data_IF_040181770621
#
_entry.id   IF_040181770621
#
_cell.length_a   1.000
_cell.length_b   1.000
_cell.length_c   1.000
_cell.angle_alpha   90.00
_cell.angle_beta   90.00
_cell.angle_gamma   90.00
#
_symmetry.space_group_name_H-M   'P 1'
#
loop_
_entity.id
_entity.type
_entity.pdbx_description
1 polymer ?
#
# COMPACT_ATOMS: atom_id res chain seq x y z
N UNK A 1 -17.17 -0.29 15.21
CA UNK A 1 -15.68 0.68 14.73
C UNK A 1 -14.29 0.27 15.43
N UNK A 2 -13.48 -0.42 15.02
CA UNK A 2 -12.37 -0.82 15.54
C UNK A 2 -11.42 0.96 16.13
N UNK A 3 -11.62 1.92 15.29
CA UNK A 3 -11.19 2.88 15.70
C UNK A 3 -11.48 4.04 16.82
N UNK A 4 -12.68 3.70 17.58
CA UNK A 4 -13.52 4.63 18.17
C UNK A 4 -12.25 4.92 19.55
N UNK A 5 -11.79 3.42 20.22
CA UNK A 5 -10.61 3.55 20.98
C UNK A 5 -9.36 3.57 20.70
N UNK A 6 -8.73 3.73 19.91
CA UNK A 6 -7.47 4.80 19.58
C UNK A 6 -7.11 5.64 19.89
N UNK A 7 -6.05 5.63 19.94
CA UNK A 7 -5.01 6.94 20.70
C UNK A 7 -4.96 8.48 19.59
N UNK A 8 -5.24 7.86 18.36
CA UNK A 8 -5.41 8.47 16.74
C UNK A 8 -7.01 8.04 16.51
N UNK A 9 -8.08 8.99 16.94
CA UNK A 9 -9.53 7.92 16.49
C UNK A 9 -9.70 8.22 14.83
N UNK A 10 -9.71 7.29 14.05
CA UNK A 10 -10.03 7.95 12.72
C UNK A 10 -11.98 8.39 12.78
N UNK A 11 -12.14 9.41 12.09
CA UNK A 11 -13.54 10.28 12.05
C UNK A 11 -14.52 8.98 11.55
N UNK A 12 -15.84 9.62 12.01
CA UNK A 12 -16.76 8.70 11.48
C UNK A 12 -17.44 9.32 10.28
N UNK A 13 -16.84 9.91 9.49
CA UNK A 13 -16.76 10.61 8.36
C UNK A 13 -16.09 11.87 8.07
N UNK A 14 -15.36 11.55 6.96
CA UNK A 14 -14.61 12.90 6.38
C UNK A 14 -15.25 13.40 5.06
N UNK A 15 -15.69 15.25 5.29
CA UNK A 15 -15.50 15.95 4.21
C UNK A 15 -14.12 16.38 3.59
N UNK A 16 -14.26 15.81 1.91
CA UNK A 16 -12.77 16.23 1.16
C UNK A 16 -14.27 16.92 -0.07
N UNK A 17 -13.55 17.85 0.01
CA UNK A 17 -14.07 19.00 -0.98
C UNK A 17 -13.17 18.60 -2.65
N UNK A 18 -13.66 18.52 -3.67
CA UNK A 18 -13.35 18.91 -4.68
C UNK A 18 -13.80 20.14 -5.14
N UNK A 19 -13.33 21.65 -5.00
CA UNK A 19 -14.26 22.30 -5.43
C UNK A 19 -14.89 23.20 -5.09
N UNK A 20 -14.92 22.77 -3.66
CA UNK A 20 -16.12 22.80 -2.42
C UNK A 20 -16.74 21.73 -2.53
N UNK A 21 -17.64 20.61 -3.10
CA UNK A 21 -18.19 19.44 -3.03
C UNK A 21 -17.67 19.02 -1.90
N UNK A 22 -18.25 18.31 -1.01
CA UNK A 22 -18.36 17.45 0.14
C UNK A 22 -18.28 16.31 -0.26
N UNK A 23 -17.37 15.13 -0.53
CA UNK A 23 -17.18 13.64 -0.51
C UNK A 23 -17.38 13.31 0.68
N UNK A 24 -18.61 12.55 1.26
CA UNK A 24 -18.47 12.18 2.56
C UNK A 24 -17.60 10.85 2.40
N UNK A 25 -17.17 10.38 3.43
CA UNK A 25 -17.02 8.80 3.82
C UNK A 25 -18.21 8.02 3.88
N UNK A 26 -18.28 6.90 3.18
CA UNK A 26 -19.42 6.06 2.93
C UNK A 26 -18.53 4.40 3.25
N UNK A 27 -19.59 3.07 2.90
CA UNK A 27 -19.19 1.87 3.30
C UNK A 27 -19.48 1.54 1.82
N UNK A 28 -17.98 1.08 1.66
CA UNK A 28 -17.69 0.36 0.29
C UNK A 28 -19.23 -0.67 -0.08
N UNK A 29 -19.76 -0.77 -1.51
CA UNK A 29 -20.33 -1.92 -1.68
C UNK A 29 -19.75 -3.59 -2.14
N UNK A 30 -18.78 -3.10 -2.79
CA UNK A 30 -18.11 -4.24 -3.34
C UNK A 30 -16.48 -4.05 -2.54
N UNK A 31 -15.25 -5.12 -3.28
CA UNK A 31 -14.29 -5.39 -2.92
C UNK A 31 -13.35 -4.79 -4.02
N UNK A 32 -13.95 -3.46 -4.81
CA UNK A 32 -13.18 -3.06 -6.08
C UNK A 32 -11.89 -2.12 -5.67
N UNK A 33 -10.94 -2.13 -6.19
CA UNK A 33 -10.39 -0.73 -5.61
C UNK A 33 -10.06 0.06 -7.45
N UNK A 34 -10.25 1.65 -6.37
CA UNK A 34 -10.36 2.57 -7.01
C UNK A 34 -9.21 2.68 -8.53
N UNK A 35 -9.94 2.70 -9.77
CA UNK A 35 -8.90 2.49 -11.19
C UNK A 35 -9.46 3.63 -11.69
N UNK A 36 -8.36 4.74 -11.94
CA UNK A 36 -6.22 4.66 -11.66
C UNK A 36 -6.36 4.31 -10.41
N UNK A 37 -5.45 3.66 -9.54
CA UNK A 37 -4.75 3.76 -8.35
C UNK A 37 -4.53 5.26 -7.71
N UNK A 38 -4.44 5.49 -6.19
CA UNK A 38 -4.02 6.94 -5.87
C UNK A 38 -2.55 7.30 -6.11
N UNK A 39 -2.33 8.53 -6.25
CA UNK A 39 -0.97 9.32 -5.98
C UNK A 39 -0.06 8.95 -5.06
N UNK A 40 0.49 8.20 -5.28
CA UNK A 40 1.51 7.37 -3.78
C UNK A 40 3.03 8.10 -3.64
N UNK A 41 3.39 9.33 -4.67
CA UNK A 41 4.43 10.06 -4.56
C UNK A 41 4.62 11.12 -3.11
N UNK A 42 5.64 11.25 -3.14
CA UNK A 42 5.76 12.15 -1.68
C UNK A 42 5.24 13.73 -1.90
N UNK A 43 5.29 14.03 -3.62
CA UNK A 43 4.27 15.85 -3.55
C UNK A 43 2.49 15.05 -3.51
N UNK A 44 2.43 14.42 -4.10
CA UNK A 44 0.57 13.75 -3.97
C UNK A 44 0.43 13.18 -2.22
N UNK A 45 1.71 13.14 -1.72
CA UNK A 45 1.25 13.12 -0.29
C UNK A 45 1.30 14.74 0.44
N UNK A 46 1.87 15.51 -0.33
CA UNK A 46 1.65 16.78 0.58
C UNK A 46 0.27 17.45 -0.10
N UNK A 47 -0.39 17.18 -0.96
CA UNK A 47 -1.54 17.82 -1.93
C UNK A 47 -2.32 17.05 -0.40
N UNK A 48 -2.28 15.37 0.04
CA UNK A 48 -3.40 14.67 -0.05
C UNK A 48 -3.73 15.56 1.83
N UNK A 49 -2.06 15.40 2.36
CA UNK A 49 -2.17 16.28 4.11
C UNK A 49 -2.64 17.36 3.73
N UNK A 50 -2.31 18.27 3.10
CA UNK A 50 -2.29 19.67 3.03
C UNK A 50 -3.33 20.12 2.13
N UNK A 51 -3.96 19.56 1.47
CA UNK A 51 -4.70 20.31 0.80
C UNK A 51 -3.74 21.49 -0.35
N UNK A 52 -2.81 20.77 -0.46
CA UNK A 52 -1.80 22.28 -1.73
C UNK A 52 -1.69 21.20 -3.14
N UNK A 53 -2.52 22.18 -3.84
CA UNK A 53 -2.35 21.08 -5.25
C UNK A 53 -1.95 22.77 -5.96
N UNK A 54 -0.41 22.54 -6.66
CA UNK A 54 -0.10 23.88 -7.27
C UNK A 54 -0.37 23.92 -8.88
N UNK A 55 -0.95 25.14 -9.23
CA UNK A 55 -1.36 25.31 -10.23
C UNK A 55 -1.00 24.32 -11.86
N UNK A 56 0.26 24.72 -11.39
CA UNK A 56 1.24 24.28 -12.89
C UNK A 56 1.48 22.51 -12.82
N UNK A 57 1.23 22.11 -11.22
CA UNK A 57 1.04 20.66 -11.30
C UNK A 57 -0.07 20.26 -11.49
N UNK A 58 -1.49 20.22 -11.60
CA UNK A 58 -2.43 20.00 -11.59
C UNK A 58 -2.84 19.14 -13.01
N UNK A 59 -3.15 18.12 -12.97
CA UNK A 59 -3.06 17.15 -14.37
C UNK A 59 -2.02 17.02 -14.47
N UNK A 60 -1.38 16.68 -13.92
CA UNK A 60 0.04 16.59 -14.38
C UNK A 60 0.66 14.58 -13.64
N UNK A 61 0.71 13.71 -14.79
CA UNK A 61 1.47 12.70 -13.97
C UNK A 61 2.79 13.02 -13.41
N UNK A 62 2.89 12.00 -13.01
CA UNK A 62 4.05 12.20 -11.57
C UNK A 62 5.61 12.43 -12.22
N UNK A 63 5.87 12.39 -13.39
CA UNK A 63 7.31 12.72 -14.14
C UNK A 63 7.17 14.00 -14.53
N UNK A 64 5.76 15.11 -14.86
CA UNK A 64 5.85 16.16 -15.22
C UNK A 64 5.94 17.08 -13.91
N UNK A 65 5.54 16.67 -12.86
CA UNK A 65 5.31 17.50 -11.40
C UNK A 65 6.57 17.85 -11.71
N UNK A 66 6.54 19.74 -11.18
CA UNK A 66 7.74 20.36 -11.06
C UNK A 66 7.60 21.18 -9.42
N UNK A 67 8.64 21.88 -9.41
CA UNK A 67 8.71 22.51 -7.90
C UNK A 67 7.01 23.56 -8.41
N UNK A 68 6.63 24.26 -6.62
CA UNK A 68 7.32 24.11 -5.29
C UNK A 68 6.78 22.26 -5.20
N UNK A 69 6.75 21.23 -6.42
CA UNK A 69 5.98 19.97 -5.83
C UNK A 69 4.76 19.97 -4.61
N UNK A 70 3.83 20.58 -5.04
CA UNK A 70 2.85 21.25 -3.98
C UNK A 70 3.37 21.41 -2.26
N UNK A 71 3.98 21.84 -2.06
CA UNK A 71 5.07 21.81 -0.77
C UNK A 71 3.84 23.07 -0.25
N UNK A 72 3.71 22.37 1.09
CA UNK A 72 2.91 23.34 2.24
C UNK A 72 4.03 23.90 2.65
N UNK A 73 2.97 25.39 2.94
CA UNK A 73 4.00 26.77 3.77
C UNK A 73 5.02 25.88 4.75
N UNK A 74 6.06 26.56 5.28
CA UNK A 74 6.87 26.10 6.64
C UNK A 74 5.64 26.20 7.73
N UNK A 75 5.59 24.96 8.82
CA UNK A 75 5.03 24.83 9.66
C UNK A 75 3.65 24.48 9.48
N UNK A 76 2.94 24.41 8.43
CA UNK A 76 1.80 24.02 8.46
C UNK A 76 1.31 22.88 8.90
N UNK A 77 0.24 22.80 9.42
CA UNK A 77 -0.33 21.46 10.20
C UNK A 77 -1.12 20.88 8.97
N UNK A 78 -1.21 20.10 9.03
CA UNK A 78 -1.87 18.78 8.24
C UNK A 78 -3.31 18.82 8.51
N UNK A 79 -4.31 19.06 7.37
CA UNK A 79 -5.67 19.06 7.62
C UNK A 79 -6.51 18.25 6.78
N UNK A 80 -5.58 17.08 6.33
CA UNK A 80 -5.99 15.56 5.93
C UNK A 80 -7.30 15.73 5.19
N UNK A 81 -7.52 16.80 4.11
CA UNK A 81 -8.75 17.32 3.32
C UNK A 81 -8.35 17.12 2.20
N UNK A 82 -7.28 16.69 1.59
CA UNK A 82 -6.59 16.87 -0.05
C UNK A 82 -7.04 15.57 -0.63
N UNK A 83 -6.86 14.54 -0.36
CA UNK A 83 -7.61 13.35 -0.86
C UNK A 83 -8.17 13.14 -2.45
N UNK A 84 -9.24 13.86 -1.89
CA UNK A 84 -10.21 13.88 -3.10
C UNK A 84 -9.18 14.61 -4.17
N UNK A 85 -8.98 16.03 -4.10
CA UNK A 85 -8.49 17.01 -4.85
C UNK A 85 -7.03 16.42 -5.83
N UNK A 86 -6.44 15.39 -4.90
CA UNK A 86 -4.99 14.60 -5.29
C UNK A 86 -5.76 13.43 -6.35
N UNK A 87 -6.85 12.71 -5.98
CA UNK A 87 -7.21 11.92 -6.76
C UNK A 87 -7.61 12.77 -8.32
N UNK A 88 -8.45 13.33 -8.33
CA UNK A 88 -9.12 14.11 -9.36
C UNK A 88 -7.85 14.25 -10.34
N UNK A 89 -7.24 15.17 -9.37
CA UNK A 89 -5.71 15.57 -10.53
C UNK A 89 -5.31 14.30 -11.10
N UNK A 90 -4.52 13.10 -9.90
CA UNK A 90 -4.18 11.83 -10.64
C UNK A 90 -4.89 10.97 -11.91
N UNK A 91 -6.50 10.69 -12.13
CA UNK A 91 -7.04 10.56 -12.41
C UNK A 91 -7.24 11.14 -13.73
N UNK A 92 -7.18 12.84 -14.12
CA UNK A 92 -7.42 13.38 -15.24
C UNK A 92 -5.99 13.63 -15.96
N UNK A 93 -4.77 13.44 -14.90
CA UNK A 93 -3.38 13.17 -15.79
C UNK A 93 -3.34 11.78 -16.27
N UNK A 94 -4.11 10.37 -15.62
CA UNK A 94 -3.46 8.99 -16.31
C UNK A 94 -4.44 8.61 -17.23
N UNK A 95 -6.19 9.45 -17.70
CA UNK A 95 -7.07 8.64 -17.89
C UNK A 95 -7.16 9.99 -18.82
N UNK A 96 -6.70 10.80 -18.97
CA UNK A 96 -7.14 12.09 -20.17
C UNK A 96 -8.23 12.64 -20.24
N UNK A 97 -9.11 12.53 -18.68
CA UNK A 97 -10.53 13.34 -18.61
C UNK A 97 -10.65 13.54 -17.29
N UNK A 98 -11.58 14.42 -16.85
CA UNK A 98 -12.10 14.50 -15.65
C UNK A 98 -13.14 13.27 -15.11
N UNK A 99 -12.53 12.92 -13.71
CA UNK A 99 -13.51 12.16 -13.67
C UNK A 99 -15.05 12.27 -13.17
N UNK A 100 -15.88 10.91 -12.77
CA UNK A 100 -17.50 11.68 -12.56
C UNK A 100 -17.56 11.67 -10.84
N UNK A 101 -18.54 11.72 -10.34
CA UNK A 101 -18.34 12.14 -8.99
C UNK A 101 -18.38 10.53 -7.80
N UNK A 102 -18.79 9.53 -8.85
CA UNK A 102 -18.88 8.29 -8.59
C UNK A 102 -17.26 7.92 -8.91
N UNK A 103 -16.52 8.05 -9.62
CA UNK A 103 -15.17 7.85 -9.75
C UNK A 103 -14.27 8.13 -8.36
N UNK A 104 -14.44 9.36 -8.24
CA UNK A 104 -13.76 10.02 -7.17
C UNK A 104 -13.98 9.43 -6.14
N UNK A 105 -15.46 9.54 -5.71
CA UNK A 105 -15.78 9.39 -4.30
C UNK A 105 -15.61 7.64 -3.46
N UNK A 106 -15.27 7.38 -4.62
CA UNK A 106 -14.75 5.87 -4.32
C UNK A 106 -14.01 5.65 -3.65
N UNK A 107 -12.46 6.52 -3.65
CA UNK A 107 -11.28 6.76 -2.40
C UNK A 107 -11.80 7.00 -1.46
N UNK A 108 -13.54 7.35 -0.93
CA UNK A 108 -13.53 7.92 0.13
C UNK A 108 -14.76 6.59 0.94
N UNK A 109 -14.50 5.77 0.45
CA UNK A 109 -15.11 4.10 0.86
C UNK A 109 -14.29 3.54 1.85
N UNK A 110 -15.12 2.52 2.35
CA UNK A 110 -14.15 2.04 3.47
C UNK A 110 -14.75 0.50 4.10
N UNK A 111 -14.67 -0.72 4.66
CA UNK A 111 -15.09 -1.49 4.92
C UNK A 111 -15.42 -1.66 6.13
N UNK A 112 -16.62 -2.10 6.40
CA UNK A 112 -16.96 -2.46 7.82
C UNK A 112 -16.09 -3.80 8.37
N UNK A 113 -16.26 -3.98 10.20
CA UNK A 113 -15.82 -5.28 10.13
C UNK A 113 -16.32 -6.62 9.62
N UNK A 114 -17.36 -6.45 9.23
CA UNK A 114 -18.81 -7.73 8.63
C UNK A 114 -17.66 -7.94 7.62
N UNK A 115 -17.33 -7.20 6.71
CA UNK A 115 -16.78 -7.21 5.51
C UNK A 115 -15.36 -7.81 5.30
N UNK A 116 -14.92 -7.28 6.42
CA UNK A 116 -13.03 -7.52 6.60
C UNK A 116 -13.19 -8.43 8.31
N UNK A 117 -13.62 -9.86 7.90
CA UNK A 117 -14.15 -10.39 9.31
C UNK A 117 -12.91 -10.90 9.78
N UNK A 118 -11.67 -11.25 9.20
CA UNK A 118 -10.21 -11.96 9.52
C UNK A 118 -9.57 -10.84 9.94
N UNK A 119 -9.33 -9.66 9.61
CA UNK A 119 -8.65 -8.47 9.80
C UNK A 119 -9.37 -7.91 11.44
N UNK A 120 -10.34 -7.46 11.29
CA UNK A 120 -11.50 -7.57 12.35
C UNK A 120 -11.12 -8.21 13.37
N UNK A 121 -11.09 -9.35 13.44
CA UNK A 121 -10.71 -10.50 14.52
C UNK A 121 -9.31 -10.50 15.24
N UNK A 122 -8.20 -10.02 14.23
CA UNK A 122 -7.35 -10.37 14.55
C UNK A 122 -6.63 -8.54 15.48
N UNK A 123 -7.05 -7.18 15.12
CA UNK A 123 -7.16 -6.50 15.29
C UNK A 123 -7.94 -5.97 16.57
N UNK A 124 -9.22 -7.08 17.15
CA UNK A 124 -9.62 -6.90 18.46
C UNK A 124 -9.28 -7.74 18.89
N UNK A 125 -8.32 -8.83 18.85
CA UNK A 125 -7.89 -9.99 19.93
C UNK A 125 -6.24 -9.61 20.06
N UNK A 126 -5.53 -9.12 18.97
CA UNK A 126 -4.26 -8.92 19.82
C UNK A 126 -4.35 -7.27 19.13
N UNK A 127 -2.79 -6.90 19.31
CA UNK A 127 -2.01 -5.84 19.20
C UNK A 127 -2.65 -4.87 17.74
N UNK A 128 -2.93 -3.71 18.58
CA UNK A 128 -3.10 -2.56 17.48
C UNK A 128 -2.35 -1.59 17.84
N UNK A 129 -1.30 -1.01 16.35
CA UNK A 129 -0.74 0.04 16.60
C UNK A 129 -1.14 1.09 15.75
N UNK A 130 -1.41 2.05 16.37
CA UNK A 130 -2.38 2.97 16.01
C UNK A 130 -1.33 4.29 15.41
N UNK A 131 0.16 4.04 15.98
CA UNK A 131 1.31 5.11 15.72
C UNK A 131 2.42 5.09 14.94
N UNK A 132 1.65 3.88 14.12
CA UNK A 132 2.95 2.94 13.06
C UNK A 132 3.03 3.74 11.86
N UNK A 133 3.84 5.17 11.66
CA UNK A 133 4.32 6.21 10.60
C UNK A 133 5.21 5.44 9.53
N UNK A 134 5.00 6.01 8.03
CA UNK A 134 5.96 5.53 7.07
C UNK A 134 6.85 6.40 7.42
N UNK A 135 8.38 6.20 7.32
CA UNK A 135 9.70 6.77 7.55
C UNK A 135 10.06 7.95 6.39
N UNK A 136 9.39 7.68 5.24
CA UNK A 136 9.35 8.39 4.01
C UNK A 136 7.71 8.79 3.41
N UNK A 137 7.05 9.78 3.71
CA UNK A 137 5.79 10.66 2.65
C UNK A 137 5.98 10.26 1.74
N UNK A 138 6.05 8.87 1.11
CA UNK A 138 6.03 8.05 -0.28
C UNK A 138 5.31 6.50 -0.35
N UNK A 139 5.70 6.04 -2.01
CA UNK A 139 5.25 5.12 -2.39
C UNK A 139 6.46 4.00 -1.47
N UNK A 140 5.61 2.64 -1.52
CA UNK A 140 5.89 1.57 -1.17
C UNK A 140 7.45 0.75 -0.89
N UNK A 141 8.01 1.22 -1.67
CA UNK A 141 9.53 0.60 -1.97
C UNK A 141 10.38 1.27 -0.92
N UNK A 142 10.32 2.33 -0.34
CA UNK A 142 10.94 3.57 0.55
C UNK A 142 10.72 2.94 1.59
N UNK A 143 9.40 2.88 2.20
CA UNK A 143 9.44 2.53 3.62
C UNK A 143 9.31 1.29 3.53
N UNK A 144 9.17 -0.27 2.92
CA UNK A 144 10.10 -1.53 2.78
C UNK A 144 11.44 -1.33 3.07
N UNK A 145 12.44 -0.55 2.28
CA UNK A 145 13.69 -0.59 2.26
C UNK A 145 14.36 0.13 4.03
N UNK A 146 13.44 1.00 4.36
CA UNK A 146 13.55 1.22 5.90
C UNK A 146 13.18 0.40 6.63
N UNK A 147 12.18 -0.33 6.60
CA UNK A 147 12.17 -1.88 7.10
C UNK A 147 12.99 -1.97 7.62
N UNK A 148 13.59 -2.68 5.98
CA UNK A 148 14.66 -3.90 5.76
C UNK A 148 16.09 -3.70 6.41
N UNK A 149 16.39 -2.48 5.92
CA UNK A 149 17.92 -1.86 5.98
C UNK A 149 17.72 -0.93 7.11
N UNK A 150 16.60 -0.14 7.44
CA UNK A 150 16.72 1.31 8.48
C UNK A 150 16.99 2.66 7.68
N UNK A 151 17.03 2.40 5.96
CA UNK A 151 17.58 3.32 5.08
C UNK A 151 16.74 2.95 3.61
N UNK A 152 16.61 3.67 2.81
CA UNK A 152 16.02 3.79 1.40
C UNK A 152 17.46 4.18 0.32
N UNK A 153 19.12 4.63 0.96
CA UNK A 153 19.89 4.76 0.11
C UNK A 153 19.57 6.40 -0.40
N UNK A 154 18.45 7.22 0.10
CA UNK A 154 18.49 8.46 -0.63
C UNK A 154 17.41 8.60 -1.96
N UNK A 155 17.09 7.20 -2.03
CA UNK A 155 15.95 6.83 -2.92
C UNK A 155 14.42 7.54 -2.25
N UNK A 156 13.65 8.31 -3.10
CA UNK A 156 12.85 9.03 -2.61
C UNK A 156 11.45 8.50 -3.01
N UNK A 157 11.59 8.01 -4.47
CA UNK A 157 10.24 7.39 -5.80
C UNK A 157 10.78 6.27 -6.18
N UNK A 158 9.52 5.35 -6.51
CA UNK A 158 9.85 3.72 -7.10
C UNK A 158 10.76 3.90 -8.49
N UNK A 159 10.63 4.92 -9.21
CA UNK A 159 11.42 4.91 -10.52
C UNK A 159 12.62 5.76 -10.59
N UNK A 160 13.48 5.32 -11.21
CA UNK A 160 13.44 4.04 -12.32
C UNK A 160 14.17 2.77 -11.30
N UNK A 161 13.67 1.85 -11.50
CA UNK A 161 13.66 0.73 -11.41
C UNK A 161 15.56 0.63 -10.88
N UNK A 162 15.83 1.21 -12.29
CA UNK A 162 17.34 0.89 -12.20
C UNK A 162 18.71 1.42 -10.99
N UNK A 163 18.15 2.49 -10.41
CA UNK A 163 18.68 3.22 -9.19
C UNK A 163 18.27 2.30 -8.36
N UNK A 164 17.42 1.56 -8.25
CA UNK A 164 17.14 0.92 -6.59
C UNK A 164 18.08 -0.96 -7.06
N UNK A 165 18.29 -1.50 -7.91
CA UNK A 165 19.48 -2.89 -8.49
C UNK A 165 21.16 -2.16 -8.41
N UNK A 166 21.40 -0.95 -8.34
CA UNK A 166 22.66 -0.66 -7.99
C UNK A 166 22.71 0.29 -6.90
N UNK A 167 22.49 0.59 -6.37
CA UNK A 167 21.94 1.86 -5.51
C UNK A 167 21.87 1.06 -3.95
N UNK A 168 20.71 0.69 -3.88
CA UNK A 168 20.63 0.27 -2.42
C UNK A 168 21.47 -0.91 -1.90
N UNK A 169 22.28 -0.54 -1.31
CA UNK A 169 23.11 -1.77 -0.78
C UNK A 169 23.51 -1.61 0.40
N UNK A 170 22.68 -0.90 1.12
CA UNK A 170 22.92 -0.80 2.82
C UNK A 170 22.39 -2.72 3.42
N UNK A 171 23.34 -2.71 4.42
CA UNK A 171 22.60 -4.24 5.42
C UNK A 171 21.64 -4.26 5.59
N UNK A 172 20.60 -5.51 5.46
CA UNK A 172 19.61 -5.87 5.56
C UNK A 172 19.23 -6.92 6.71
N UNK A 173 17.92 -6.53 7.20
CA UNK A 173 17.88 -7.28 8.00
C UNK A 173 17.90 -8.75 8.20
N UNK A 174 17.82 -9.15 6.96
CA UNK A 174 18.02 -10.80 6.41
C UNK A 174 19.65 -11.16 6.57
N UNK A 175 20.89 -10.43 6.31
CA UNK A 175 21.90 -10.50 6.50
C UNK A 175 22.26 -10.47 8.24
N UNK A 176 21.73 -9.62 9.04
CA UNK A 176 21.95 -9.92 10.10
C UNK A 176 21.16 -11.16 11.11
N UNK A 177 20.10 -11.58 10.28
CA UNK A 177 19.57 -12.95 11.01
C UNK A 177 21.08 -13.94 10.58
N UNK A 178 20.98 -14.04 9.55
CA UNK A 178 22.31 -14.79 8.93
C UNK A 178 23.58 -14.57 10.52
N UNK A 179 23.55 -13.43 10.44
CA UNK A 179 25.11 -13.61 11.55
C UNK A 179 24.68 -14.02 12.55
N UNK A 180 23.87 -13.83 13.00
CA UNK A 180 23.18 -14.49 14.66
C UNK A 180 23.04 -15.97 14.21
N UNK A 181 22.96 -16.82 13.43
CA UNK A 181 22.74 -18.03 13.12
C UNK A 181 21.53 -18.03 12.70
N UNK A 182 20.65 -17.31 12.54
CA UNK A 182 18.89 -17.46 12.39
C UNK A 182 18.70 -17.56 11.06
N UNK A 183 17.49 -18.22 10.59
CA UNK A 183 17.07 -18.90 9.25
C UNK A 183 16.03 -17.89 9.08
N UNK A 184 16.15 -17.69 7.85
CA UNK A 184 14.56 -16.75 7.00
C UNK A 184 14.11 -17.05 6.02
N UNK A 185 13.25 -17.11 5.48
CA UNK A 185 12.45 -17.05 4.64
C UNK A 185 11.61 -15.94 3.83
N UNK A 186 11.18 -16.01 2.49
CA UNK A 186 10.61 -14.50 2.19
C UNK A 186 9.43 -15.73 1.10
N UNK A 187 8.32 -15.83 1.63
CA UNK A 187 7.32 -16.48 0.53
C UNK A 187 6.43 -15.68 -0.22
N UNK A 188 6.53 -15.73 -1.52
CA UNK A 188 5.97 -15.09 -2.77
C UNK A 188 5.20 -15.70 -3.11
N UNK A 189 4.04 -15.26 -3.16
CA UNK A 189 2.29 -15.71 -3.74
C UNK A 189 2.42 -15.84 -5.03
N UNK A 190 3.06 -15.23 -5.95
CA UNK A 190 3.54 -14.74 -7.49
C UNK A 190 4.53 -14.94 -7.96
N UNK A 191 4.75 -15.11 -8.86
CA UNK A 191 6.15 -15.84 -9.32
C UNK A 191 7.53 -15.51 -8.99
N UNK A 192 7.79 -16.13 -8.29
CA UNK A 192 9.41 -15.74 -7.64
C UNK A 192 10.18 -14.34 -8.16
N UNK A 193 10.07 -14.22 -9.24
CA UNK A 193 10.96 -13.46 -10.01
C UNK A 193 10.52 -11.89 -9.76
N UNK A 194 9.38 -11.76 -8.91
CA UNK A 194 9.14 -10.14 -8.67
C UNK A 194 8.91 -9.87 -7.27
N UNK A 195 9.76 -10.29 -6.22
CA UNK A 195 9.42 -9.98 -4.69
C UNK A 195 10.20 -8.65 -4.74
N UNK A 196 9.01 -7.83 -3.75
CA UNK A 196 9.73 -6.84 -3.48
C UNK A 196 11.10 -6.07 -2.99
N UNK A 197 11.06 -7.20 -1.99
CA UNK A 197 12.14 -7.06 -1.10
C UNK A 197 13.26 -7.86 -1.78
N UNK A 198 13.21 -8.61 -2.70
CA UNK A 198 14.45 -9.04 -3.46
C UNK A 198 14.95 -8.38 -4.86
N UNK A 199 13.67 -7.41 -5.35
CA UNK A 199 13.98 -6.45 -6.03
C UNK A 199 14.86 -4.99 -5.31
N UNK A 200 14.07 -4.62 -4.29
CA UNK A 200 14.78 -3.62 -3.99
C UNK A 200 15.90 -3.64 -3.34
N UNK A 201 16.68 -5.08 -2.97
CA UNK A 201 17.93 -4.97 -2.12
C UNK A 201 18.76 -5.95 -3.18
N UNK A 202 18.30 -6.22 -4.04
CA UNK A 202 18.74 -7.04 -5.66
C UNK A 202 20.66 -7.06 -5.08
N UNK A 203 21.58 -5.90 -4.78
CA UNK A 203 22.68 -6.00 -4.33
C UNK A 203 23.43 -6.72 -3.43
N UNK A 204 22.32 -6.81 -2.59
CA UNK A 204 22.87 -7.44 -1.55
C UNK A 204 22.32 -8.65 -1.16
N UNK A 205 20.98 -9.26 -1.78
CA UNK A 205 20.33 -10.06 -1.50
C UNK A 205 20.27 -11.15 -2.96
N UNK A 206 20.54 -10.91 -4.15
CA UNK A 206 20.75 -11.62 -4.88
C UNK A 206 21.23 -13.03 -5.22
N UNK A 207 22.20 -13.04 -4.42
CA UNK A 207 23.35 -14.68 -3.83
C UNK A 207 22.29 -15.44 -3.11
N UNK A 208 21.02 -15.15 -2.51
CA UNK A 208 19.89 -15.57 -1.72
C UNK A 208 18.65 -15.97 -2.57
N UNK A 209 18.17 -15.47 -3.67
CA UNK A 209 16.67 -15.21 -4.42
C UNK A 209 16.60 -16.98 -4.62
N UNK A 210 17.51 -17.76 -5.29
CA UNK A 210 17.51 -19.13 -5.35
C UNK A 210 16.87 -19.72 -4.17
N UNK A 211 17.91 -19.70 -3.12
CA UNK A 211 17.21 -20.15 -1.52
C UNK A 211 16.19 -19.69 -0.86
N UNK A 212 16.09 -18.38 -0.71
CA UNK A 212 15.53 -17.79 0.58
C UNK A 212 14.00 -17.04 0.43
N UNK A 213 13.89 -16.75 -1.33
CA UNK A 213 12.27 -16.58 -1.58
C UNK A 213 12.32 -17.67 -2.66
N UNK A 214 11.23 -18.47 -1.91
CA UNK A 214 10.29 -19.64 -2.16
C UNK A 214 8.66 -19.20 -2.70
N UNK A 215 8.09 -20.00 -3.25
CA UNK A 215 6.56 -19.93 -3.54
C UNK A 215 5.90 -20.09 -2.22
N UNK A 216 4.82 -19.74 -2.54
CA UNK A 216 3.66 -19.40 -0.76
C UNK A 216 3.62 -21.25 -0.44
N UNK A 217 3.28 -21.62 -1.57
CA UNK A 217 2.93 -23.25 -1.26
C UNK A 217 4.28 -23.93 -0.43
N UNK A 218 5.51 -23.38 -0.31
CA UNK A 218 6.15 -23.78 0.73
C UNK A 218 6.02 -23.66 2.01
N UNK A 219 5.11 -22.34 2.44
CA UNK A 219 4.87 -21.99 3.43
C UNK A 219 3.85 -23.01 3.95
N UNK A 220 3.11 -23.07 3.40
CA UNK A 220 2.00 -23.96 4.24
C UNK A 220 2.24 -25.52 4.26
N UNK A 221 3.07 -25.81 3.54
CA UNK A 221 4.28 -27.04 3.69
C UNK A 221 5.09 -26.91 4.49
N UNK A 222 5.73 -25.95 4.94
CA UNK A 222 6.68 -25.86 6.48
C UNK A 222 6.49 -25.33 8.04
N UNK A 223 4.48 -24.54 7.61
CA UNK A 223 4.05 -24.33 8.65
C UNK A 223 3.57 -25.74 8.93
N UNK A 224 2.62 -26.61 8.46
CA UNK A 224 2.17 -27.98 8.72
C UNK A 224 3.18 -29.24 9.10
N UNK A 225 4.32 -29.06 8.67
CA UNK A 225 5.80 -29.67 9.38
C UNK A 225 6.12 -29.34 10.51
N UNK A 226 6.20 -28.11 11.03
CA UNK A 226 6.48 -27.26 12.18
C UNK A 226 7.98 -26.72 11.65
N UNK A 227 8.19 -26.50 10.70
CA UNK A 227 9.82 -26.39 10.18
C UNK A 227 10.02 -24.81 9.61
N UNK A 228 9.04 -23.87 9.71
CA UNK A 228 9.06 -22.33 9.48
C UNK A 228 10.68 -21.99 9.81
N UNK A 229 11.28 -21.19 9.23
CA UNK A 229 12.46 -20.60 9.46
C UNK A 229 12.07 -19.72 11.19
N UNK A 230 13.38 -19.34 11.60
CA UNK A 230 13.18 -18.19 12.59
C UNK A 230 12.22 -16.92 11.92
N UNK A 231 12.78 -16.98 11.40
CA UNK A 231 11.94 -15.64 10.52
C UNK A 231 11.29 -15.69 9.26
N UNK A 232 9.60 -15.26 8.56
CA UNK A 232 8.72 -15.74 7.84
C UNK A 232 8.36 -14.43 7.42
N UNK A 233 8.52 -14.01 6.52
CA UNK A 233 7.90 -13.08 5.41
C UNK A 233 7.14 -13.32 5.02
N UNK A 234 5.63 -13.40 4.40
CA UNK A 234 5.20 -13.80 3.42
C UNK A 234 4.46 -11.72 2.54
N UNK A 235 4.81 -12.45 1.15
CA UNK A 235 4.48 -11.38 0.09
C UNK A 235 3.96 -11.41 -0.66
N UNK A 236 2.05 -10.89 -0.42
CA UNK A 236 1.66 -11.03 -1.40
C UNK A 236 1.73 -10.48 -2.76
N UNK A 237 0.73 -11.42 -3.78
CA UNK A 237 0.93 -10.60 -5.07
C UNK A 237 0.37 -9.40 -5.15
N UNK A 238 1.16 -8.33 -6.06
CA UNK A 238 1.15 -6.89 -5.69
C UNK A 238 1.06 -6.54 -7.68
N UNK A 239 0.63 -7.60 -8.56
CA UNK A 239 0.38 -7.45 -9.71
C UNK A 239 -1.67 -7.25 -10.17
N UNK A 240 -1.59 -5.86 -10.49
CA UNK A 240 -3.50 -5.91 -10.67
C UNK A 240 -3.91 -6.66 -11.72
N UNK A 241 -3.15 -7.41 -12.29
CA UNK A 241 -3.24 -8.72 -13.54
C UNK A 241 -3.70 -9.74 -13.10
N UNK A 242 -4.26 -10.12 -12.09
CA UNK A 242 -4.62 -11.88 -11.38
C UNK A 242 -5.78 -11.91 -10.18
N UNK A 243 -6.64 -10.57 -10.40
CA UNK A 243 -7.38 -10.61 -9.32
C UNK A 243 -8.73 -11.20 -10.33
N UNK A 244 -8.25 -13.04 -10.72
CA UNK A 244 -9.75 -13.54 -11.57
C UNK A 244 -10.67 -13.65 -9.91
N UNK A 245 -11.84 -12.64 -10.18
CA UNK A 245 -12.38 -13.10 -9.50
C UNK A 245 -12.87 -14.56 -9.34
N UNK A 246 -12.60 -15.20 -8.80
CA UNK A 246 -13.21 -16.52 -9.37
C UNK A 246 -14.76 -16.31 -8.39
N UNK A 247 -15.64 -16.09 -9.16
CA UNK A 247 -17.38 -15.75 -8.47
C UNK A 247 -17.51 -17.23 -8.11
N UNK A 248 -17.87 -17.37 -7.32
CA UNK A 248 -18.45 -18.85 -6.91
C UNK A 248 -19.89 -18.51 -6.84
N UNK A 249 -20.26 -18.58 -8.19
CA UNK A 249 -22.13 -18.57 -8.49
C UNK A 249 -22.37 -19.99 -7.47
N UNK A 250 -22.73 -19.41 -5.92
CA UNK A 250 -23.11 -20.18 -5.43
C UNK A 250 -25.05 -20.32 -6.14
N UNK A 251 -24.91 -21.66 -6.36
CA UNK A 251 -26.39 -21.83 -6.87
C UNK A 251 -27.41 -22.16 -5.73
N UNK A 252 -28.05 -21.03 -5.37
CA UNK A 252 -29.38 -21.32 -4.43
C UNK A 252 -29.86 -22.31 -4.97
N UNK A 253 -29.85 -23.80 -4.94
CA UNK A 253 -30.76 -24.43 -5.11
C UNK A 253 -32.76 -24.16 -4.42
N UNK A 254 -33.28 -23.98 -4.43
CA UNK A 254 -34.40 -23.74 -4.06
C UNK A 254 -35.25 -25.29 -3.72
N UNK A 255 -35.59 -25.08 -2.42
CA UNK A 255 -35.76 -26.24 -2.27
C UNK A 255 -37.89 -26.83 -2.30
N UNK A 256 -38.43 -27.46 -2.90
CA UNK A 256 -39.82 -27.20 -3.20
C UNK A 256 -40.17 -27.08 -2.02
N UNK A 257 -41.39 -26.20 -1.10
CA UNK A 257 -42.48 -26.59 -0.50
C UNK A 257 -43.45 -27.49 -0.79
N UNK A 258 -43.62 -29.00 0.20
CA UNK A 258 -44.65 -29.59 -0.09
C UNK A 258 -45.09 -29.47 1.49
#
# INVERSE_FOLDING_TARGET
MIGKNLSNPIPEWAEHGADREVVPYTVATDMDAPNPDSGEEWFHTNTQLFNVLDAQNRFKGAEEVTEPWNAPPTNATPTMDGFVSDYISTFTAEIGRQPTYEEYAHIMTGYTPEQLPVLSAIARDFGVFDRWFSEVPSQTFMNRSFWTAATSSGIVVNSPVSKRLTKNDAETIFERLEQHGKTWKVYVMEPMSLSFHGIIHYPRLKDRLATNFVAFAEFERDAAAGTLPDFSLIEPTSSPATATTTRHSGAHSAVPST
#
